data_IF_409638852375
#
_entry.id   IF_409638852375
#
_cell.length_a   1.000
_cell.length_b   1.000
_cell.length_c   1.000
_cell.angle_alpha   90.00
_cell.angle_beta   90.00
_cell.angle_gamma   90.00
#
_symmetry.space_group_name_H-M   'P 1'
#
loop_
_entity.id
_entity.type
_entity.pdbx_description
1 polymer ?
#
# COMPACT_ATOMS: atom_id res chain seq x y z
N UNK A 1 -14.11 -11.08 -28.18
CA UNK A 1 -14.68 -10.04 -27.55
C UNK A 1 -13.68 -9.93 -26.01
N UNK A 2 -13.13 -8.66 -26.82
CA UNK A 2 -11.80 -8.18 -26.49
C UNK A 2 -12.12 -7.73 -25.04
N UNK A 3 -11.99 -8.11 -23.97
CA UNK A 3 -11.69 -7.45 -22.84
C UNK A 3 -11.07 -6.19 -22.90
N UNK A 4 -11.25 -4.62 -22.44
CA UNK A 4 -10.46 -3.76 -22.59
C UNK A 4 -10.34 -3.96 -21.01
N UNK A 5 -9.01 -4.26 -20.52
CA UNK A 5 -8.20 -3.59 -19.52
C UNK A 5 -8.54 -2.62 -19.51
N UNK A 6 -9.15 -1.72 -19.31
CA UNK A 6 -9.05 0.08 -18.67
C UNK A 6 -7.63 -0.41 -17.82
N UNK A 7 -6.62 0.94 -18.68
CA UNK A 7 -5.90 1.21 -18.28
C UNK A 7 -6.06 2.20 -16.92
N UNK A 8 -6.34 1.64 -15.95
CA UNK A 8 -6.10 2.55 -14.75
C UNK A 8 -4.90 2.89 -14.19
N UNK A 9 -4.28 4.46 -14.38
CA UNK A 9 -2.69 4.83 -13.72
C UNK A 9 -2.42 4.08 -12.58
N UNK A 10 -1.76 3.19 -12.71
CA UNK A 10 -1.60 1.69 -11.80
C UNK A 10 -0.49 2.66 -10.68
N UNK A 11 -0.06 3.59 -10.75
CA UNK A 11 0.91 4.10 -9.97
C UNK A 11 0.35 4.89 -8.40
N UNK A 12 -0.73 5.32 -8.32
CA UNK A 12 -1.41 5.97 -7.51
C UNK A 12 -2.88 5.46 -6.90
N UNK A 13 -3.11 4.06 -6.89
CA UNK A 13 -3.99 3.86 -6.32
C UNK A 13 -4.78 3.33 -4.68
N UNK A 14 -2.87 2.78 -4.32
CA UNK A 14 -3.46 2.60 -2.76
C UNK A 14 -2.78 4.20 -1.70
N UNK A 15 -2.33 4.92 -2.60
CA UNK A 15 -1.68 6.17 -2.37
C UNK A 15 -2.17 6.97 -2.28
N UNK A 16 -3.49 7.65 -1.74
CA UNK A 16 -3.94 9.18 -1.63
C UNK A 16 -2.71 10.08 -1.49
N UNK A 17 -2.01 10.54 -2.21
CA UNK A 17 -1.13 11.96 -2.73
C UNK A 17 -2.05 13.10 -1.78
N UNK A 18 -2.31 13.50 -0.40
CA UNK A 18 -2.89 15.08 -0.01
C UNK A 18 -2.03 15.75 -0.42
N UNK A 19 -2.12 17.12 -0.81
CA UNK A 19 -1.23 18.00 -1.19
C UNK A 19 -1.17 19.19 -0.65
N UNK A 20 -0.37 19.58 0.04
CA UNK A 20 0.01 21.12 0.72
C UNK A 20 -0.93 21.07 2.19
N UNK A 21 -0.41 20.24 3.25
CA UNK A 21 0.74 20.97 3.92
C UNK A 21 1.33 19.81 4.77
N UNK A 22 1.19 18.67 4.51
CA UNK A 22 2.35 17.80 4.99
C UNK A 22 2.18 16.55 3.80
N UNK A 23 3.81 16.54 3.29
CA UNK A 23 4.22 15.67 2.00
C UNK A 23 3.77 14.15 2.63
N UNK A 24 3.18 13.20 3.31
CA UNK A 24 2.94 12.40 3.54
C UNK A 24 1.78 11.97 3.04
N UNK A 25 1.79 10.60 2.46
CA UNK A 25 1.14 9.93 1.99
C UNK A 25 -0.21 8.99 2.63
N UNK A 26 -0.88 8.93 2.43
CA UNK A 26 -2.33 8.56 2.93
C UNK A 26 -2.11 6.33 2.50
N UNK A 27 -2.17 6.38 3.51
CA UNK A 27 -2.52 4.80 3.07
C UNK A 27 -3.04 3.97 4.05
N UNK A 28 -4.50 3.84 3.44
CA UNK A 28 -5.67 2.95 4.09
C UNK A 28 -5.58 1.34 4.26
N UNK A 29 -5.26 1.10 5.39
CA UNK A 29 -5.51 -0.45 5.69
C UNK A 29 -6.86 -1.17 5.31
N UNK A 30 -7.81 -0.57 5.21
CA UNK A 30 -8.99 -1.42 4.87
C UNK A 30 -8.75 -1.23 2.95
N UNK A 31 -8.44 -0.53 2.65
CA UNK A 31 -8.24 -0.41 0.91
C UNK A 31 -7.14 -1.69 0.95
N UNK A 32 -6.40 -1.56 1.67
CA UNK A 32 -5.14 -2.85 1.63
C UNK A 32 -5.72 -3.97 1.66
N UNK A 33 -6.76 -4.25 2.68
CA UNK A 33 -6.87 -5.60 3.11
C UNK A 33 -7.53 -5.89 1.83
N UNK A 34 -8.38 -5.21 1.37
CA UNK A 34 -9.41 -5.08 0.17
C UNK A 34 -8.63 -6.16 -0.91
N UNK A 35 -7.47 -5.40 -1.15
CA UNK A 35 -6.48 -5.73 -1.96
C UNK A 35 -5.59 -7.06 -1.92
N UNK A 36 -5.23 -6.91 -0.83
CA UNK A 36 -4.88 -8.54 -0.17
C UNK A 36 -5.79 -9.86 -0.39
N UNK A 37 -7.04 -9.12 -0.01
CA UNK A 37 -8.12 -10.74 -0.15
C UNK A 37 -8.34 -10.83 -1.93
N UNK A 38 -7.91 -10.02 -2.82
CA UNK A 38 -8.19 -9.89 -3.88
C UNK A 38 -7.36 -10.82 -4.24
N UNK A 39 -5.59 -10.12 -4.48
CA UNK A 39 -4.65 -10.59 -4.79
C UNK A 39 -4.33 -12.09 -4.27
N UNK A 40 -4.74 -12.14 -2.78
CA UNK A 40 -4.32 -13.61 -2.43
C UNK A 40 -5.91 -14.77 -3.47
N UNK A 41 -6.81 -14.37 -3.66
CA UNK A 41 -7.79 -15.38 -4.20
C UNK A 41 -7.07 -15.25 -6.00
N UNK A 42 -6.69 -14.59 -6.55
CA UNK A 42 -5.90 -14.71 -7.68
C UNK A 42 -4.35 -15.13 -8.05
N UNK A 43 -3.98 -15.58 -6.48
CA UNK A 43 -2.33 -15.72 -6.13
C UNK A 43 -1.22 -14.98 -6.77
N UNK A 44 -2.14 -13.00 -7.01
CA UNK A 44 -1.38 -12.10 -7.08
C UNK A 44 -0.39 -11.18 -6.16
N UNK A 45 -0.35 -12.78 -4.76
CA UNK A 45 -0.41 -11.44 -3.20
C UNK A 45 1.34 -11.13 -3.36
N UNK A 46 2.19 -11.68 -3.68
CA UNK A 46 3.69 -11.15 -3.99
C UNK A 46 3.94 -9.50 -4.41
N UNK A 47 3.09 -9.59 -5.94
CA UNK A 47 3.17 -8.97 -7.16
C UNK A 47 2.14 -7.43 -6.06
N UNK A 48 1.36 -7.64 -5.20
CA UNK A 48 0.71 -6.39 -4.80
C UNK A 48 1.64 -5.65 -3.54
N UNK A 49 2.49 -6.34 -2.79
CA UNK A 49 3.71 -6.04 -2.23
C UNK A 49 4.86 -5.66 -2.43
N UNK A 50 5.40 -6.34 -3.94
CA UNK A 50 6.30 -5.56 -4.67
C UNK A 50 6.00 -4.42 -5.25
N UNK A 51 4.83 -4.18 -5.46
CA UNK A 51 4.04 -2.58 -6.12
C UNK A 51 4.11 -1.72 -5.06
N UNK A 52 3.39 -2.09 -4.27
CA UNK A 52 3.50 -1.14 -2.76
C UNK A 52 4.77 -0.69 -2.16
N UNK A 53 5.81 -1.83 -2.53
CA UNK A 53 7.22 -0.76 -2.07
C UNK A 53 7.98 -0.18 -2.90
N UNK A 54 7.75 -0.39 -4.41
CA UNK A 54 8.18 0.62 -5.31
C UNK A 54 7.52 1.92 -5.25
N UNK A 55 6.03 1.58 -4.80
CA UNK A 55 5.57 3.32 -4.64
C UNK A 55 6.06 3.96 -3.38
N UNK A 56 6.21 3.33 -2.71
CA UNK A 56 6.88 4.09 -1.19
C UNK A 56 8.45 4.29 -1.50
N UNK A 57 9.15 3.94 -2.70
CA UNK A 57 10.98 4.45 -2.83
C UNK A 57 10.93 5.55 -2.83
N UNK A 58 10.10 6.41 -3.21
CA UNK A 58 9.94 8.23 -3.44
C UNK A 58 9.06 8.90 -2.30
N UNK A 59 8.60 8.27 -1.26
CA UNK A 59 7.90 8.66 -0.12
C UNK A 59 8.68 9.07 1.27
N UNK A 60 8.54 10.06 1.86
CA UNK A 60 9.07 10.41 2.72
C UNK A 60 8.41 10.27 4.16
N UNK A 61 7.21 10.45 3.84
CA UNK A 61 6.37 9.93 4.84
C UNK A 61 5.26 9.29 4.26
N UNK A 62 4.51 8.02 5.58
CA UNK A 62 3.50 7.30 4.86
C UNK A 62 2.42 7.86 6.64
N UNK A 63 1.33 7.94 6.33
CA UNK A 63 0.27 8.31 7.10
C UNK A 63 -0.73 6.90 7.01
N UNK A 64 -0.80 5.79 8.18
CA UNK A 64 -1.64 4.88 8.21
C UNK A 64 -3.49 5.16 8.50
N UNK A 65 -4.20 4.86 7.82
CA UNK A 65 -5.54 5.30 8.51
C UNK A 65 -6.36 4.25 8.53
N UNK A 66 -7.50 4.07 9.30
CA UNK A 66 -8.64 2.78 9.41
C UNK A 66 -7.59 1.56 9.74
N UNK A 67 -6.39 1.70 10.78
CA UNK A 67 -5.88 0.59 11.22
C UNK A 67 -6.47 -0.39 11.63
N UNK A 68 -7.54 -0.05 12.59
CA UNK A 68 -8.74 -1.45 13.09
C UNK A 68 -8.50 -2.83 11.75
N UNK A 69 -7.94 -2.27 10.59
CA UNK A 69 -8.23 -3.48 9.40
C UNK A 69 -6.76 -4.11 9.39
N UNK A 70 -5.80 -3.60 10.55
CA UNK A 70 -4.55 -4.74 10.26
C UNK A 70 -4.77 -5.78 10.79
N UNK A 71 -5.89 -6.40 11.82
CA UNK A 71 -6.10 -7.07 12.74
C UNK A 71 -5.60 -8.64 11.83
N UNK A 72 -5.53 -8.56 10.64
CA UNK A 72 -4.85 -10.23 10.24
C UNK A 72 -3.39 -10.24 10.01
N UNK A 73 -3.45 -11.46 10.88
CA UNK A 73 -1.76 -11.64 11.09
C UNK A 73 -1.12 -12.01 9.84
N UNK A 74 -1.22 -12.53 8.70
CA UNK A 74 -0.13 -12.61 7.72
C UNK A 74 -0.52 -10.82 6.78
N UNK A 75 -1.54 -10.49 6.91
CA UNK A 75 -1.32 -9.32 5.91
C UNK A 75 -0.06 -8.74 6.87
N UNK A 76 -0.54 -8.07 8.29
CA UNK A 76 0.40 -7.30 8.88
C UNK A 76 2.04 -8.10 9.00
N UNK A 77 2.20 -9.26 8.81
CA UNK A 77 3.63 -9.55 8.74
C UNK A 77 3.96 -9.20 7.70
N UNK A 78 3.56 -9.45 6.18
CA UNK A 78 3.86 -8.95 4.92
C UNK A 78 4.44 -7.05 5.02
N UNK A 79 3.33 -6.44 6.21
CA UNK A 79 3.57 -5.11 5.88
C UNK A 79 4.41 -4.75 6.65
N UNK A 80 5.12 -5.65 7.91
CA UNK A 80 5.94 -5.20 8.54
C UNK A 80 7.22 -5.38 7.81
N UNK A 81 7.10 -6.08 7.10
CA UNK A 81 8.44 -6.30 6.13
C UNK A 81 8.36 -5.31 5.16
N UNK A 82 7.94 -4.81 4.52
CA UNK A 82 7.68 -4.00 3.72
C UNK A 82 7.84 -2.77 4.61
N UNK A 83 7.28 -1.96 5.24
CA UNK A 83 7.56 -0.85 6.33
C UNK A 83 8.78 -0.68 7.33
N UNK A 84 9.59 -2.11 7.33
CA UNK A 84 11.29 -2.26 8.11
C UNK A 84 11.71 -1.38 7.18
N UNK A 85 11.76 -2.02 5.61
CA UNK A 85 12.86 -1.51 4.42
C UNK A 85 12.40 -0.23 4.24
N UNK A 86 10.67 0.51 4.35
CA UNK A 86 10.16 1.90 4.06
C UNK A 86 11.43 3.14 5.34
N UNK A 87 11.41 2.36 6.29
CA UNK A 87 11.87 3.06 7.68
C UNK A 87 13.42 2.69 7.71
N UNK A 88 14.28 1.93 7.11
CA UNK A 88 15.42 1.80 6.99
C UNK A 88 15.56 2.74 6.03
N UNK A 89 15.25 3.17 4.74
CA UNK A 89 15.30 3.78 3.68
C UNK A 89 15.28 5.67 4.48
N UNK A 90 14.82 5.03 5.58
CA UNK A 90 14.85 7.18 6.50
C UNK A 90 13.29 7.17 6.06
N UNK A 91 12.49 6.62 5.81
CA UNK A 91 11.24 6.81 5.94
C UNK A 91 10.01 6.77 6.81
N UNK A 92 9.27 7.88 7.54
CA UNK A 92 8.65 8.09 8.55
C UNK A 92 7.21 7.27 8.25
N UNK A 93 6.60 6.47 9.23
CA UNK A 93 4.92 5.89 9.72
C UNK A 93 4.47 6.59 10.87
N UNK A 94 3.46 7.35 10.09
CA UNK A 94 2.08 7.60 10.91
C UNK A 94 0.84 7.40 11.35
N UNK A 95 0.62 7.33 12.64
CA UNK A 95 -0.86 6.55 12.66
C UNK A 95 -2.05 7.97 12.67
#
# INVERSE_FOLDING_TARGET
>A
MTMTVTNVNRRDFLLMRTGRESDAVILSCEQLYMRYVDARAEGTTAELFMRLTQDLESVKRVRLIKTSWLSDDDLRRQLDAVFESFRGGGGRIEH
#
